data_IF_539800998714
#
_entry.id   IF_539800998714
#
_cell.length_a   1.000
_cell.length_b   1.000
_cell.length_c   1.000
_cell.angle_alpha   90.00
_cell.angle_beta   90.00
_cell.angle_gamma   90.00
#
_symmetry.space_group_name_H-M   'P 1'
#
loop_
_entity.id
_entity.type
_entity.pdbx_description
1 polymer ?
#
# COMPACT_ATOMS: atom_id res chain seq x y z
N UNK A 1 -15.15 5.07 13.99
CA UNK A 1 -13.48 5.62 13.92
C UNK A 1 -12.71 4.52 14.54
N UNK A 2 -12.47 4.44 15.59
CA UNK A 2 -11.34 4.01 16.80
C UNK A 2 -11.93 2.08 16.25
N UNK A 3 -12.57 1.57 15.86
CA UNK A 3 -12.92 0.06 15.79
C UNK A 3 -11.94 -0.16 14.20
N UNK A 4 -12.52 0.48 13.35
CA UNK A 4 -12.22 0.75 12.20
C UNK A 4 -10.71 0.88 11.50
N UNK A 5 -9.84 2.34 12.32
CA UNK A 5 -8.66 2.39 12.76
C UNK A 5 -7.59 1.30 13.14
N UNK A 6 -8.36 0.68 14.12
CA UNK A 6 -7.66 -0.25 14.66
C UNK A 6 -7.92 -1.71 13.54
N UNK A 7 -8.28 -2.06 12.95
CA UNK A 7 -8.50 -3.12 11.96
C UNK A 7 -8.24 -2.78 10.71
N UNK A 8 -7.75 -1.54 10.19
CA UNK A 8 -6.78 -1.38 9.35
C UNK A 8 -5.33 -1.06 9.81
N UNK A 9 -5.29 -0.67 11.01
CA UNK A 9 -3.27 -1.15 11.57
C UNK A 9 -3.01 -2.27 11.61
N UNK A 10 -4.09 -2.82 12.42
CA UNK A 10 -3.76 -5.20 12.41
C UNK A 10 -3.28 -4.95 11.04
N UNK A 11 -4.52 -4.64 9.85
CA UNK A 11 -4.67 -5.59 9.01
C UNK A 11 -3.37 -5.30 7.90
N UNK A 12 -2.51 -3.80 8.02
CA UNK A 12 -1.67 -3.17 7.45
C UNK A 12 -0.17 -4.11 8.20
N UNK A 13 -0.20 -3.94 9.38
CA UNK A 13 0.64 -5.08 9.99
C UNK A 13 0.74 -6.36 9.75
N UNK A 14 -0.37 -6.90 9.64
CA UNK A 14 -0.35 -8.33 8.62
C UNK A 14 0.21 -7.99 7.90
N UNK A 15 -0.19 -7.64 6.65
CA UNK A 15 0.61 -7.26 5.20
C UNK A 15 2.08 -7.51 5.18
N UNK A 16 2.18 -6.78 5.90
CA UNK A 16 4.13 -6.00 6.36
C UNK A 16 4.52 -7.72 6.73
N UNK A 17 4.20 -7.82 7.67
CA UNK A 17 4.89 -8.91 8.26
C UNK A 17 4.35 -10.27 7.44
N UNK A 18 3.60 -10.71 6.23
CA UNK A 18 3.55 -11.57 5.19
C UNK A 18 4.29 -11.39 4.33
N UNK A 19 4.63 -10.22 3.78
CA UNK A 19 5.70 -9.89 2.82
C UNK A 19 7.30 -9.97 3.48
N UNK A 20 7.60 -9.50 4.49
CA UNK A 20 8.35 -9.79 5.33
C UNK A 20 9.11 -11.34 5.50
N UNK A 21 8.18 -11.61 6.06
CA UNK A 21 8.22 -13.18 6.54
C UNK A 21 8.64 -14.28 4.74
N UNK A 22 7.47 -13.57 3.73
CA UNK A 22 8.13 -14.60 2.44
C UNK A 22 9.20 -14.07 1.81
N UNK A 23 9.37 -12.83 2.27
CA UNK A 23 11.13 -12.61 1.69
C UNK A 23 12.17 -12.92 2.45
N UNK A 24 12.02 -13.77 3.31
CA UNK A 24 12.91 -14.79 3.89
C UNK A 24 13.13 -15.78 3.30
N UNK A 25 11.67 -16.23 3.47
CA UNK A 25 11.82 -17.64 2.59
C UNK A 25 12.75 -17.58 1.38
N UNK A 26 11.94 -16.74 0.64
CA UNK A 26 12.46 -16.72 -0.89
C UNK A 26 14.23 -16.66 -0.61
N UNK A 27 14.69 -15.64 0.05
CA UNK A 27 16.05 -15.41 0.10
C UNK A 27 17.13 -16.78 0.57
N UNK A 28 15.67 -17.52 1.42
CA UNK A 28 16.56 -18.75 1.92
C UNK A 28 16.70 -19.89 1.15
N UNK A 29 15.65 -19.38 -0.46
CA UNK A 29 15.34 -20.79 -1.42
C UNK A 29 16.26 -19.74 -2.57
N UNK A 30 17.42 -19.06 -2.20
CA UNK A 30 18.58 -18.27 -3.48
C UNK A 30 17.59 -17.72 -4.69
N UNK A 31 16.30 -17.27 -4.18
CA UNK A 31 15.37 -16.13 -4.91
C UNK A 31 15.62 -14.65 -4.71
N UNK A 32 16.65 -13.81 -4.96
CA UNK A 32 16.65 -12.93 -4.21
C UNK A 32 16.17 -11.80 -5.13
N UNK A 33 15.75 -12.51 -6.23
CA UNK A 33 15.08 -10.72 -7.03
C UNK A 33 13.46 -10.97 -7.06
N UNK A 34 12.58 -12.34 -6.28
CA UNK A 34 11.51 -12.54 -5.46
C UNK A 34 11.70 -11.89 -4.48
N UNK A 35 12.33 -12.12 -3.29
CA UNK A 35 12.97 -11.44 -2.44
C UNK A 35 12.39 -9.73 -2.33
N UNK A 36 13.57 -9.41 -3.56
CA UNK A 36 13.16 -7.79 -3.84
C UNK A 36 11.55 -7.04 -3.98
N UNK A 37 10.28 -7.90 -4.91
CA UNK A 37 9.08 -7.71 -4.95
C UNK A 37 8.80 -8.22 -3.72
N UNK A 38 8.96 -8.62 -2.88
CA UNK A 38 8.71 -8.37 -1.52
C UNK A 38 8.35 -7.62 -0.46
N UNK A 39 9.81 -6.99 -0.36
CA UNK A 39 10.19 -6.20 0.12
C UNK A 39 9.72 -4.42 -0.83
N UNK A 40 9.47 -4.59 -2.07
CA UNK A 40 8.56 -3.75 -2.40
C UNK A 40 7.43 -3.36 -1.94
N UNK A 41 6.49 -4.55 -1.84
CA UNK A 41 4.79 -5.15 -1.59
C UNK A 41 4.84 -3.88 -0.11
N UNK A 42 6.16 -4.96 0.73
CA UNK A 42 5.95 -4.41 2.62
C UNK A 42 6.25 -2.60 2.16
N UNK A 43 7.34 -2.06 1.42
CA UNK A 43 7.54 -0.64 1.31
C UNK A 43 6.60 0.42 1.40
N UNK A 44 5.07 -0.17 0.09
CA UNK A 44 3.94 0.15 -0.13
C UNK A 44 2.66 0.13 1.05
N UNK A 45 2.77 -0.89 1.42
CA UNK A 45 2.30 -1.13 2.86
C UNK A 45 2.27 -0.28 3.77
N UNK A 46 3.84 0.02 4.16
CA UNK A 46 4.04 0.55 5.48
C UNK A 46 3.79 2.42 4.79
N UNK A 47 4.42 2.68 3.30
CA UNK A 47 4.19 4.17 3.34
C UNK A 47 2.57 4.53 3.91
N UNK A 48 1.72 3.51 3.11
CA UNK A 48 0.39 3.70 3.14
C UNK A 48 -0.72 3.65 4.93
N UNK A 49 0.46 2.44 5.41
CA UNK A 49 0.54 2.61 7.06
C UNK A 49 0.52 3.90 7.96
N UNK A 50 1.54 4.53 7.34
CA UNK A 50 2.40 5.85 7.83
C UNK A 50 1.04 6.87 7.56
N UNK A 51 1.04 7.02 6.29
CA UNK A 51 -0.52 7.84 6.02
C UNK A 51 -1.57 7.79 6.59
N UNK A 52 -2.31 6.93 6.40
CA UNK A 52 -3.41 6.77 7.37
C UNK A 52 -3.13 7.27 9.07
N UNK A 53 -2.15 6.41 9.31
CA UNK A 53 -2.13 6.85 10.99
C UNK A 53 -1.60 8.39 10.98
N UNK A 54 -1.13 8.90 10.28
CA UNK A 54 -1.19 10.43 10.11
C UNK A 54 -2.93 11.40 10.19
N UNK A 55 -3.58 10.46 9.17
CA UNK A 55 -4.64 10.94 8.55
C UNK A 55 -5.20 10.79 9.71
N UNK A 56 -6.06 10.32 10.87
CA UNK A 56 -6.07 9.36 11.60
C UNK A 56 -5.81 11.03 12.96
N UNK A 57 -4.63 10.64 13.27
CA UNK A 57 -4.01 11.65 14.35
C UNK A 57 -4.61 13.11 14.20
N UNK A 58 -4.35 13.66 12.90
CA UNK A 58 -5.17 14.89 12.95
C UNK A 58 -5.95 15.40 12.63
N UNK A 59 -7.18 14.04 12.33
CA UNK A 59 -8.60 13.96 11.83
C UNK A 59 -9.50 14.94 13.18
N UNK A 60 -8.76 15.20 14.55
CA UNK A 60 -9.45 15.32 15.81
C UNK A 60 -10.47 14.71 16.19
N UNK A 61 -10.57 12.71 15.91
CA UNK A 61 -11.52 11.83 16.42
C UNK A 61 -12.40 11.78 15.04
N UNK A 62 -12.56 12.83 13.80
CA UNK A 62 -13.66 12.86 13.25
C UNK A 62 -13.18 11.75 12.17
N UNK A 63 -14.65 10.84 11.77
CA UNK A 63 -14.16 9.59 10.74
C UNK A 63 -14.08 10.45 9.47
N UNK A 64 -14.87 11.33 8.57
CA UNK A 64 -15.21 11.76 7.81
C UNK A 64 -13.67 12.40 7.52
N UNK A 65 -13.26 13.17 8.60
CA UNK A 65 -12.03 13.96 7.89
C UNK A 65 -10.76 13.45 7.64
N UNK A 66 -10.68 11.74 8.73
CA UNK A 66 -9.63 10.47 8.58
C UNK A 66 -9.93 9.85 6.75
N UNK A 67 -10.98 9.56 6.46
CA UNK A 67 -11.61 9.10 5.50
C UNK A 67 -11.18 10.35 3.75
N UNK A 68 -11.59 11.06 4.36
CA UNK A 68 -10.97 12.21 3.15
C UNK A 68 -10.25 12.01 2.98
N UNK A 69 -8.86 12.41 3.79
CA UNK A 69 -7.41 12.90 3.80
C UNK A 69 -6.89 11.29 3.16
N UNK A 70 -7.05 10.21 3.82
CA UNK A 70 -6.87 8.69 3.08
C UNK A 70 -7.23 8.72 2.06
N UNK A 71 -8.33 8.90 1.49
CA UNK A 71 -8.81 8.61 -0.08
C UNK A 71 -7.72 9.41 -1.20
N UNK A 72 -7.69 10.80 -0.45
CA UNK A 72 -6.78 11.99 -1.14
C UNK A 72 -5.42 11.32 -1.71
N UNK A 73 -4.76 10.46 -0.69
CA UNK A 73 -3.58 9.72 -0.73
C UNK A 73 -3.60 8.71 -1.37
N UNK A 74 -4.35 7.78 -1.29
CA UNK A 74 -4.96 6.89 -1.84
C UNK A 74 -5.07 7.36 -3.80
N UNK A 75 -5.19 8.30 -4.08
CA UNK A 75 -5.09 8.94 -5.48
C UNK A 75 -3.78 9.22 -5.67
N UNK A 76 -3.33 10.29 -4.55
CA UNK A 76 -2.06 11.07 -4.69
C UNK A 76 -1.09 10.42 -4.91
N UNK A 77 -0.31 9.42 -4.49
CA UNK A 77 0.88 8.30 -4.51
C UNK A 77 0.76 8.13 -5.89
N UNK A 78 -0.09 6.81 -5.67
CA UNK A 78 -0.42 6.32 -6.74
C UNK A 78 -0.24 6.51 -8.31
N UNK A 79 -0.92 8.11 -8.62
CA UNK A 79 -0.74 8.97 -9.56
C UNK A 79 0.78 9.18 -9.66
N UNK A 80 1.73 9.39 -8.77
CA UNK A 80 2.91 9.54 -9.48
C UNK A 80 4.05 8.18 -9.65
N UNK A 81 3.43 6.77 -9.61
CA UNK A 81 3.80 5.81 -9.94
C UNK A 81 3.42 5.12 -10.97
N UNK A 82 2.06 5.92 -11.57
CA UNK A 82 1.25 5.91 -12.96
C UNK A 82 2.57 6.37 -14.11
N UNK A 83 2.51 7.62 -13.69
CA UNK A 83 3.44 8.57 -14.57
C UNK A 83 4.73 7.79 -14.58
N UNK A 84 5.74 7.28 -13.71
CA UNK A 84 6.49 6.76 -14.16
C UNK A 84 6.48 5.52 -14.60
N UNK A 85 5.47 4.45 -14.45
CA UNK A 85 5.63 3.24 -15.14
C UNK A 85 4.92 4.39 -16.72
N UNK A 86 4.61 4.97 -17.10
CA UNK A 86 4.11 5.36 -18.37
C UNK A 86 5.43 5.92 -19.03
N UNK A 87 6.69 6.58 -18.52
CA UNK A 87 7.46 7.13 -19.06
C UNK A 87 8.79 5.68 -18.88
N UNK A 88 8.60 4.81 -18.12
CA UNK A 88 9.24 3.41 -18.13
C UNK A 88 8.98 2.82 -19.85
N UNK A 89 7.54 2.20 -19.84
CA UNK A 89 6.43 2.01 -21.20
C UNK A 89 7.57 2.89 -22.18
N UNK A 90 7.68 4.13 -22.09
CA UNK A 90 8.39 4.64 -23.32
C UNK A 90 9.84 4.35 -23.46
N UNK A 91 10.09 3.85 -22.56
CA UNK A 91 11.51 3.67 -22.85
C UNK A 91 11.95 2.35 -23.28
N UNK A 92 10.88 1.50 -23.14
CA UNK A 92 10.92 -0.45 -23.11
C UNK A 92 11.81 -0.87 -22.22
N UNK A 93 11.74 -0.05 -20.81
CA UNK A 93 12.19 -0.31 -19.58
C UNK A 93 11.51 -1.37 -18.52
N UNK A 94 11.14 -2.75 -19.37
CA UNK A 94 10.40 -3.61 -18.60
C UNK A 94 10.51 -3.80 -16.91
N UNK A 95 12.18 -3.98 -16.44
CA UNK A 95 12.46 -4.20 -15.18
C UNK A 95 11.53 -2.83 -14.32
N UNK A 96 11.54 -1.82 -14.51
CA UNK A 96 10.70 -0.74 -13.82
C UNK A 96 9.18 -0.62 -14.23
N UNK A 97 9.08 -0.97 -15.15
CA UNK A 97 7.39 -0.70 -15.39
C UNK A 97 6.75 -1.94 -14.66
N UNK A 98 7.28 -3.12 -14.62
CA UNK A 98 7.17 -4.08 -13.25
C UNK A 98 7.63 -4.19 -12.21
N UNK A 99 8.15 -3.36 -11.19
CA UNK A 99 8.31 -2.72 -10.60
C UNK A 99 7.19 -1.50 -9.95
N UNK A 100 7.21 -0.74 -10.83
CA UNK A 100 5.89 0.47 -10.81
C UNK A 100 4.43 -0.17 -10.75
N UNK A 101 4.19 -1.61 -11.76
CA UNK A 101 2.71 -2.27 -11.51
C UNK A 101 2.66 -3.27 -10.55
N UNK A 102 3.53 -3.48 -9.76
CA UNK A 102 3.63 -3.42 -8.57
C UNK A 102 3.45 -3.04 -7.30
N UNK A 103 3.66 -2.12 -7.43
CA UNK A 103 3.37 -0.73 -6.32
C UNK A 103 1.84 -0.41 -6.65
N UNK A 104 1.38 -0.32 -8.01
CA UNK A 104 0.18 0.23 -8.43
C UNK A 104 -0.64 -1.14 -7.68
N UNK A 105 -0.40 -1.96 -7.76
CA UNK A 105 -1.23 -3.15 -7.78
C UNK A 105 -1.45 -3.61 -5.91
N UNK A 106 -0.20 -3.26 -5.36
CA UNK A 106 -0.52 -3.11 -3.73
C UNK A 106 -1.37 -1.83 -3.05
N UNK A 107 -1.61 -0.50 -3.74
CA UNK A 107 -2.08 0.28 -3.88
C UNK A 107 -3.27 -0.19 -3.73
N UNK A 108 -4.06 -0.76 -5.24
CA UNK A 108 -5.05 -1.37 -5.43
C UNK A 108 -6.06 -2.64 -3.91
N UNK A 109 -5.15 -3.40 -3.68
CA UNK A 109 -5.55 -3.97 -2.46
C UNK A 109 -5.67 -3.26 -1.70
N UNK A 110 -4.82 -1.90 -1.23
CA UNK A 110 -5.05 -1.62 0.08
C UNK A 110 -6.36 -0.24 -0.24
N UNK A 111 -6.20 -0.18 -1.29
CA UNK A 111 -8.19 0.77 -1.54
C UNK A 111 -9.33 0.13 -1.27
N UNK A 112 -9.45 -1.71 -2.09
CA UNK A 112 -10.28 -2.32 -1.88
C UNK A 112 -10.11 -2.80 -0.42
N UNK A 113 -9.53 -2.90 0.81
CA UNK A 113 -9.23 -3.08 2.07
C UNK A 113 -9.83 -1.80 2.49
N UNK A 114 -9.54 -0.87 2.42
CA UNK A 114 -10.16 0.16 2.71
C UNK A 114 -11.65 0.62 2.91
N UNK A 115 -12.04 0.52 1.56
CA UNK A 115 -13.79 0.47 0.76
C UNK A 115 -14.42 -0.70 1.51
N UNK A 116 -13.91 -1.65 2.19
CA UNK A 116 -14.07 -3.01 2.26
C UNK A 116 -14.54 -2.13 4.31
N UNK A 117 -13.74 -1.34 4.67
CA UNK A 117 -13.92 -1.30 6.36
C UNK A 117 -14.87 -0.14 6.26
N UNK A 118 -14.58 0.59 5.24
CA UNK A 118 -15.46 2.13 5.21
C UNK A 118 -16.62 2.46 5.08
N UNK A 119 -17.13 1.51 3.76
CA UNK A 119 -18.45 1.38 3.01
C UNK A 119 -19.23 0.44 3.35
N UNK A 120 -19.05 -0.98 3.81
CA UNK A 120 -19.72 -1.84 4.00
C UNK A 120 -20.78 -1.70 4.84
N UNK A 121 -20.37 -0.73 6.27
CA UNK A 121 -21.60 -0.52 6.76
C UNK A 121 -22.40 0.63 6.41
N UNK A 122 -23.58 0.89 5.61
CA UNK A 122 -24.83 1.46 5.13
C UNK A 122 -25.69 0.65 6.29
#
# INVERSE_FOLDING_TARGET
MEKKAEQMSMWFGGQIAACTNRQKELLADDRPDEAAFEKIRANVYDIFRTVFSVGVQNSGGREEAAKAFFLEKLRQIPSAWTASYNQANQNHDCEKMYIEQLKLDTAQEIRLKFSAVWEVEA
#
